data_IF_769461071899
#
_entry.id   IF_769461071899
#
_cell.length_a   1.000
_cell.length_b   1.000
_cell.length_c   1.000
_cell.angle_alpha   90.00
_cell.angle_beta   90.00
_cell.angle_gamma   90.00
#
_symmetry.space_group_name_H-M   'P 1'
#
loop_
_entity.id
_entity.type
_entity.pdbx_description
1 polymer ?
#
# COMPACT_ATOMS: atom_id res chain seq x y z
N UNK A 1 12.36 2.37 19.39
CA UNK A 1 11.47 3.00 18.45
C UNK A 1 11.26 1.91 17.31
N UNK A 2 10.26 1.82 17.28
CA UNK A 2 9.22 0.71 16.60
C UNK A 2 10.02 0.69 14.81
N UNK A 3 10.25 -0.26 14.51
CA UNK A 3 10.89 0.13 12.91
C UNK A 3 9.75 0.27 12.18
N UNK A 4 8.71 -0.29 12.57
CA UNK A 4 7.26 0.05 11.04
C UNK A 4 6.83 1.53 11.56
N UNK A 5 7.02 2.56 12.63
CA UNK A 5 7.05 3.65 12.95
C UNK A 5 8.04 4.40 11.81
N UNK A 6 9.30 4.07 12.15
CA UNK A 6 10.50 4.33 11.41
C UNK A 6 10.22 4.45 9.51
N UNK A 7 9.43 2.55 9.35
CA UNK A 7 8.68 3.18 7.79
C UNK A 7 7.61 4.08 7.36
N UNK A 8 6.50 4.25 8.55
CA UNK A 8 6.02 5.26 8.19
C UNK A 8 6.43 6.80 7.70
N UNK A 9 7.57 6.98 8.47
CA UNK A 9 8.43 8.48 8.08
C UNK A 9 9.12 8.10 7.12
N UNK A 10 9.61 7.43 6.90
CA UNK A 10 10.24 6.84 5.50
C UNK A 10 9.35 7.00 4.51
N UNK A 11 8.34 6.73 4.71
CA UNK A 11 7.09 6.44 3.26
C UNK A 11 6.61 7.79 2.96
N UNK A 12 6.91 8.98 4.18
CA UNK A 12 6.45 10.18 3.89
C UNK A 12 7.72 11.07 3.06
N UNK A 13 9.11 10.93 3.41
CA UNK A 13 10.15 11.33 2.91
C UNK A 13 9.86 11.24 1.51
N UNK A 14 9.14 9.51 1.71
CA UNK A 14 9.36 9.58 0.06
C UNK A 14 8.43 9.91 -1.12
N UNK A 15 7.50 10.69 -0.27
CA UNK A 15 5.88 11.45 -1.33
C UNK A 15 5.48 10.74 -1.51
N UNK A 16 4.72 9.23 -0.50
CA UNK A 16 4.40 7.98 -1.35
C UNK A 16 3.08 8.40 -0.09
N UNK A 17 3.11 8.89 1.00
CA UNK A 17 1.98 8.48 2.08
C UNK A 17 2.10 10.44 2.58
N UNK A 18 0.89 11.26 2.54
CA UNK A 18 1.03 12.70 3.25
C UNK A 18 1.23 12.65 4.71
N UNK A 19 1.57 13.67 4.96
CA UNK A 19 2.58 14.02 6.51
C UNK A 19 1.55 13.52 7.80
N UNK A 20 0.10 14.12 7.41
CA UNK A 20 -1.06 13.73 8.21
C UNK A 20 -1.67 12.47 8.40
N UNK A 21 -0.91 11.25 7.62
CA UNK A 21 -1.44 10.05 7.23
C UNK A 21 -1.95 9.42 8.63
N UNK A 22 -2.67 8.65 8.87
CA UNK A 22 -3.63 8.10 9.85
C UNK A 22 -2.21 6.75 10.26
N UNK A 23 -1.08 6.59 10.15
CA UNK A 23 0.02 5.97 10.40
C UNK A 23 0.87 6.45 11.55
N UNK A 24 0.84 7.95 11.46
CA UNK A 24 1.65 8.64 12.14
C UNK A 24 1.10 8.92 13.40
N UNK A 25 -0.23 8.26 13.97
CA UNK A 25 -0.54 8.91 15.34
C UNK A 25 -0.42 8.28 16.06
N UNK A 26 -0.41 8.52 17.27
CA UNK A 26 0.24 7.97 18.48
C UNK A 26 -1.00 6.53 18.62
N UNK A 27 -2.24 6.55 18.17
CA UNK A 27 -2.98 5.48 18.54
C UNK A 27 -2.50 4.36 17.33
N UNK A 28 -1.78 4.56 16.21
CA UNK A 28 -1.97 4.02 15.18
C UNK A 28 -1.28 2.48 15.49
N UNK A 29 -1.37 1.21 14.87
CA UNK A 29 -0.92 0.58 14.78
C UNK A 29 0.04 -0.64 13.90
N UNK A 30 0.90 -1.18 14.04
CA UNK A 30 1.43 -1.88 12.77
C UNK A 30 0.46 -2.49 11.55
N UNK A 31 -0.84 -2.91 11.82
CA UNK A 31 -1.79 -3.31 10.89
C UNK A 31 -2.18 -2.27 10.03
N UNK A 32 -2.33 -0.76 10.55
CA UNK A 32 -2.68 0.41 9.83
C UNK A 32 -1.77 0.29 8.64
N UNK A 33 -0.32 -0.11 8.75
CA UNK A 33 0.51 0.45 8.19
C UNK A 33 0.46 -0.77 7.08
N UNK A 34 0.16 -1.70 7.68
CA UNK A 34 0.01 -3.20 6.57
C UNK A 34 -0.95 -3.10 5.37
N UNK A 35 -1.79 -2.58 5.84
CA UNK A 35 -3.33 -2.34 5.35
C UNK A 35 -3.35 -1.38 4.43
N UNK A 36 -2.32 0.04 4.79
CA UNK A 36 -2.17 1.34 3.84
C UNK A 36 -1.24 0.45 2.11
N UNK A 37 -0.55 -0.96 3.00
CA UNK A 37 0.39 -1.00 1.54
C UNK A 37 -0.09 -2.62 1.42
N UNK A 38 -1.34 -2.92 1.44
CA UNK A 38 -1.57 -3.84 1.11
C UNK A 38 -1.94 -4.33 -0.30
N UNK A 39 -2.70 -2.95 -1.09
CA UNK A 39 -2.66 -3.39 -2.63
C UNK A 39 -1.53 -3.02 -3.16
N UNK A 40 -0.51 -3.21 -2.65
CA UNK A 40 0.64 -3.09 -3.48
C UNK A 40 1.14 -1.60 -4.29
N UNK A 41 -0.33 -0.69 -4.59
CA UNK A 41 0.09 0.67 -5.07
C UNK A 41 1.24 1.40 -4.70
N UNK A 42 0.80 1.52 -3.59
CA UNK A 42 1.67 2.49 -2.88
C UNK A 42 3.33 2.02 -2.66
N UNK A 43 3.34 0.93 -2.81
CA UNK A 43 5.05 0.08 -3.11
C UNK A 43 5.10 0.39 -4.27
N UNK A 44 4.26 0.36 -5.56
CA UNK A 44 4.72 0.77 -6.97
C UNK A 44 5.23 1.82 -7.06
N UNK A 45 4.13 3.18 -6.47
CA UNK A 45 4.65 4.21 -6.09
C UNK A 45 5.99 4.62 -5.69
N UNK A 46 6.04 3.89 -4.87
CA UNK A 46 7.36 4.53 -4.04
C UNK A 46 8.41 3.84 -5.04
N UNK A 47 8.62 2.99 -5.95
CA UNK A 47 10.00 2.44 -6.51
C UNK A 47 9.56 3.73 -7.84
N UNK A 48 8.35 4.37 -8.01
CA UNK A 48 8.98 5.36 -9.10
C UNK A 48 9.30 6.62 -8.48
N UNK A 49 9.15 6.91 -7.34
CA UNK A 49 9.84 8.19 -6.67
C UNK A 49 11.34 7.93 -6.40
N UNK A 50 11.54 6.85 -6.08
CA UNK A 50 12.91 6.57 -5.88
C UNK A 50 13.71 6.68 -7.15
N UNK A 51 13.41 5.81 -8.48
CA UNK A 51 13.99 5.87 -9.42
C UNK A 51 12.79 6.16 -10.57
N UNK A 52 12.51 7.16 -10.61
CA UNK A 52 12.09 7.76 -12.32
C UNK A 52 11.90 6.30 -13.40
N UNK A 53 10.40 6.21 -13.80
CA UNK A 53 10.69 5.18 -14.84
C UNK A 53 11.00 3.91 -14.10
N UNK A 54 10.95 3.19 -13.26
CA UNK A 54 11.34 1.76 -12.39
C UNK A 54 10.14 1.27 -12.61
N UNK A 55 8.74 1.39 -13.01
CA UNK A 55 7.69 0.57 -13.11
C UNK A 55 6.54 1.26 -14.34
N UNK A 56 6.10 0.52 -15.15
CA UNK A 56 4.98 1.14 -15.97
C UNK A 56 3.65 1.29 -15.09
N UNK A 57 3.72 2.42 -14.33
CA UNK A 57 2.05 2.46 -13.81
C UNK A 57 0.97 2.14 -14.68
N UNK A 58 1.20 2.09 -15.95
CA UNK A 58 0.01 1.17 -17.02
C UNK A 58 0.10 -0.52 -16.32
N UNK A 59 0.99 -1.02 -16.28
CA UNK A 59 1.21 -2.38 -16.18
C UNK A 59 0.89 -3.09 -15.14
N UNK A 60 0.93 -1.95 -13.96
CA UNK A 60 -0.17 -2.01 -12.50
C UNK A 60 -1.44 -1.88 -12.85
N UNK A 61 -2.27 -2.64 -12.42
CA UNK A 61 -3.69 -2.49 -12.25
C UNK A 61 -4.10 -1.69 -10.83
N UNK A 62 -3.91 -0.39 -11.31
CA UNK A 62 -3.87 1.05 -10.13
C UNK A 62 -5.49 0.45 -9.91
N UNK A 63 -6.05 -0.06 -10.33
CA UNK A 63 -7.84 -0.47 -9.49
C UNK A 63 -7.98 -1.37 -8.78
N UNK A 64 -8.01 -1.37 -7.55
CA UNK A 64 -8.07 -1.71 -6.77
C UNK A 64 -10.11 -1.31 -6.32
N UNK A 65 -11.07 -1.63 -7.43
CA UNK A 65 -12.12 -1.74 -7.77
C UNK A 65 -12.84 -2.84 -7.85
N UNK A 66 -13.04 -3.64 -7.24
CA UNK A 66 -14.09 -4.99 -7.07
C UNK A 66 -13.99 -5.44 -8.29
N UNK A 67 -12.87 -6.39 -8.57
CA UNK A 67 -13.30 -7.71 -9.49
C UNK A 67 -14.18 -8.39 -8.47
N UNK A 68 -15.47 -7.94 -8.49
CA UNK A 68 -16.74 -9.03 -8.72
C UNK A 68 -15.94 -10.17 -9.28
N UNK A 69 -16.13 -11.41 -8.70
CA UNK A 69 -15.95 -12.84 -9.32
C UNK A 69 -17.11 -12.96 -9.97
N UNK A 70 -18.10 -12.31 -11.12
CA UNK A 70 -18.97 -12.65 -11.81
C UNK A 70 -18.61 -14.38 -12.79
N UNK A 71 -18.85 -15.08 -11.93
CA UNK A 71 -18.97 -16.50 -12.25
C UNK A 71 -19.25 -17.36 -10.70
N UNK A 72 -19.34 -18.06 -10.84
CA UNK A 72 -19.91 -19.44 -9.26
C UNK A 72 -18.06 -20.14 -9.96
N UNK A 73 -18.31 -20.76 -8.72
CA UNK A 73 -17.25 -22.14 -8.55
C UNK A 73 -15.74 -21.52 -8.35
N UNK A 74 -15.21 -21.94 -7.12
CA UNK A 74 -15.31 -22.77 -6.07
C UNK A 74 -14.35 -22.99 -5.11
N UNK A 75 -14.50 -23.34 -3.46
CA UNK A 75 -13.74 -23.40 -2.66
C UNK A 75 -12.68 -22.94 -2.76
N UNK A 76 -12.33 -21.60 -1.98
CA UNK A 76 -10.79 -20.91 -1.52
C UNK A 76 -11.28 -19.98 -0.91
N UNK A 77 -11.94 -19.48 -0.10
CA UNK A 77 -12.14 -18.48 0.92
C UNK A 77 -13.04 -19.26 2.37
N UNK A 78 -11.96 -20.51 2.52
CA UNK A 78 -11.60 -20.80 4.02
C UNK A 78 -10.76 -21.11 4.73
N UNK A 79 -9.77 -19.95 4.73
CA UNK A 79 -8.89 -19.99 6.11
C UNK A 79 -8.94 -18.31 6.31
#
# INVERSE_FOLDING_TARGET
MEPWKQCGQWLISCKVLPPNHRVTWETAQVFDLAQTLRDGVLLCQLLNNLRSHSINLKEINLRPQMSQPRGPLTVGWLR
#
